data_IF_835827765077
#
_entry.id   IF_835827765077
#
_cell.length_a   1.000
_cell.length_b   1.000
_cell.length_c   1.000
_cell.angle_alpha   90.00
_cell.angle_beta   90.00
_cell.angle_gamma   90.00
#
_symmetry.space_group_name_H-M   'P 1'
#
loop_
_entity.id
_entity.type
_entity.pdbx_description
1 polymer ?
#
# COMPACT_ATOMS: atom_id res chain seq x y z
N UNK A 1 -13.32 21.76 8.31
CA UNK A 1 -12.73 21.03 6.92
C UNK A 1 -13.24 19.55 6.71
N UNK A 2 -13.46 19.06 5.15
CA UNK A 2 -13.28 17.74 4.76
C UNK A 2 -12.24 17.33 4.79
N UNK A 3 -12.13 15.78 4.98
CA UNK A 3 -10.86 15.48 4.17
C UNK A 3 -10.84 15.69 3.12
N UNK A 4 -11.82 15.56 1.74
CA UNK A 4 -11.40 15.75 0.23
C UNK A 4 -11.12 17.42 0.48
N UNK A 5 -12.02 18.35 1.39
CA UNK A 5 -11.42 19.61 0.68
C UNK A 5 -10.54 19.91 1.35
N UNK A 6 -9.60 19.15 2.44
CA UNK A 6 -7.76 19.34 2.63
C UNK A 6 -7.03 19.22 1.28
N UNK A 7 -7.59 17.66 0.93
CA UNK A 7 -6.73 17.52 0.04
C UNK A 7 -6.82 18.31 -1.65
N UNK A 8 -7.81 18.48 -1.25
CA UNK A 8 -8.25 19.83 -2.77
C UNK A 8 -7.44 20.67 -2.55
N UNK A 9 -7.60 21.22 -1.88
CA UNK A 9 -7.06 22.76 -1.63
C UNK A 9 -5.16 22.59 -1.17
N UNK A 10 -4.56 21.64 -1.50
CA UNK A 10 -3.49 21.06 -1.21
C UNK A 10 -2.45 20.39 -2.16
N UNK A 11 -3.64 19.83 -2.98
CA UNK A 11 -2.95 19.30 -4.55
C UNK A 11 -2.04 18.88 -4.62
N UNK A 12 -1.43 19.94 -5.22
CA UNK A 12 -0.15 20.36 -6.04
C UNK A 12 1.13 20.01 -4.88
N UNK A 13 0.63 20.83 -4.10
CA UNK A 13 1.88 20.44 -2.53
C UNK A 13 2.29 18.77 -2.38
N UNK A 14 0.84 18.30 -1.70
CA UNK A 14 1.01 16.86 -1.49
C UNK A 14 0.69 16.37 -2.79
N UNK A 15 0.37 16.12 -3.33
CA UNK A 15 0.75 15.16 -4.93
C UNK A 15 2.66 14.93 -5.16
N UNK A 16 3.32 16.44 -5.23
CA UNK A 16 4.73 16.46 -5.27
C UNK A 16 5.38 15.54 -3.93
N UNK A 17 4.77 16.04 -2.56
CA UNK A 17 5.44 15.47 -1.42
C UNK A 17 5.16 13.98 -1.69
N UNK A 18 3.83 13.09 -2.13
CA UNK A 18 3.97 11.93 -1.94
C UNK A 18 4.47 11.05 -3.30
N UNK A 19 4.74 11.74 -4.26
CA UNK A 19 5.76 10.94 -5.15
C UNK A 19 7.09 11.54 -4.64
N UNK A 20 7.58 12.14 -3.77
CA UNK A 20 8.52 11.71 -3.45
C UNK A 20 9.27 10.58 -2.47
N UNK A 21 7.99 10.66 -1.91
CA UNK A 21 7.50 9.70 -0.81
C UNK A 21 8.01 8.38 -1.05
N UNK A 22 6.95 7.89 -2.37
CA UNK A 22 6.85 6.67 -3.00
C UNK A 22 7.88 6.03 -3.89
N UNK A 23 9.06 7.29 -4.29
CA UNK A 23 10.50 7.19 -4.59
C UNK A 23 10.95 6.57 -3.68
N UNK A 24 11.78 7.47 -2.54
CA UNK A 24 11.98 7.12 -1.65
C UNK A 24 11.93 6.10 -0.86
N UNK A 25 10.91 5.85 -0.42
CA UNK A 25 10.66 4.27 0.25
C UNK A 25 10.68 3.20 -0.42
N UNK A 26 10.92 3.45 -2.23
CA UNK A 26 10.61 2.47 -3.36
C UNK A 26 9.14 1.70 -3.59
N UNK A 27 8.18 2.75 -2.75
CA UNK A 27 6.58 2.32 -3.22
C UNK A 27 6.41 1.88 -4.48
N UNK A 28 5.64 1.06 -5.04
CA UNK A 28 5.61 1.09 -6.51
C UNK A 28 3.81 0.82 -6.46
N UNK A 29 3.02 1.73 -7.39
CA UNK A 29 1.69 1.85 -7.14
C UNK A 29 1.34 0.69 -8.38
N UNK A 30 -0.17 -0.23 -8.41
CA UNK A 30 -0.43 -0.58 -10.24
C UNK A 30 -1.01 0.50 -10.71
N UNK A 31 -0.96 0.56 -12.01
CA UNK A 31 -1.69 1.75 -12.62
C UNK A 31 -1.17 3.49 -12.72
N UNK A 32 -1.99 3.78 -12.95
CA UNK A 32 -2.06 5.44 -12.63
C UNK A 32 -2.06 5.93 -11.79
N UNK A 33 -3.11 5.48 -10.24
CA UNK A 33 -3.56 5.72 -9.36
C UNK A 33 -2.64 5.41 -7.94
N UNK A 34 -3.22 5.67 -6.99
CA UNK A 34 -2.68 5.72 -5.58
C UNK A 34 -3.01 4.29 -4.90
N UNK A 35 -3.61 3.84 -5.73
CA UNK A 35 -4.36 1.79 -5.35
C UNK A 35 -2.90 0.69 -5.64
N UNK A 36 -3.19 -0.07 -5.16
CA UNK A 36 -1.78 -1.25 -4.57
C UNK A 36 -0.62 -0.63 -4.36
N UNK A 37 -0.51 0.74 -3.01
CA UNK A 37 1.12 0.99 -3.51
C UNK A 37 2.00 -0.26 -2.73
N UNK A 38 2.29 -1.04 -3.40
CA UNK A 38 3.17 -2.14 -2.64
C UNK A 38 4.91 -1.60 -2.58
N UNK A 39 4.51 -2.24 -1.00
CA UNK A 39 5.49 -1.78 0.02
C UNK A 39 6.55 -2.85 0.77
N UNK A 40 7.58 -3.05 0.43
CA UNK A 40 8.49 -3.27 1.14
C UNK A 40 8.17 -3.34 2.90
N UNK A 41 8.84 -4.93 3.42
CA UNK A 41 7.98 -4.82 5.03
C UNK A 41 9.17 -3.79 5.28
N UNK A 42 10.59 -3.72 5.25
CA UNK A 42 10.95 -2.71 5.76
C UNK A 42 10.98 -1.58 5.57
N UNK A 43 9.93 -1.30 4.71
CA UNK A 43 9.43 0.11 4.80
C UNK A 43 8.39 0.74 4.83
N UNK A 44 7.66 -0.41 5.73
CA UNK A 44 6.13 -0.08 5.74
C UNK A 44 5.91 1.00 6.92
N UNK A 45 6.81 1.24 7.70
CA UNK A 45 6.51 1.69 8.74
C UNK A 45 7.31 3.25 8.63
N UNK A 46 8.30 3.35 7.44
CA UNK A 46 8.45 4.97 7.38
C UNK A 46 7.34 4.71 6.45
N UNK A 47 7.24 4.74 5.35
CA UNK A 47 6.30 4.78 4.45
C UNK A 47 4.96 5.31 4.91
N UNK A 48 4.01 4.41 5.83
CA UNK A 48 3.34 4.58 6.56
C UNK A 48 3.17 6.14 7.79
N UNK A 49 4.00 6.03 8.62
CA UNK A 49 4.71 7.09 8.94
C UNK A 49 4.75 8.74 8.08
N UNK A 50 5.40 8.21 6.87
CA UNK A 50 5.11 9.27 6.18
C UNK A 50 3.83 10.19 5.41
N UNK A 51 3.30 9.40 4.88
CA UNK A 51 2.02 9.31 4.28
C UNK A 51 1.03 9.85 5.58
N UNK A 52 1.12 9.17 6.75
CA UNK A 52 -0.18 10.21 7.61
C UNK A 52 0.57 11.53 8.19
N UNK A 53 1.99 11.81 7.75
CA UNK A 53 2.62 13.37 7.72
C UNK A 53 1.63 14.35 6.65
N UNK A 54 1.79 13.63 6.19
CA UNK A 54 0.84 14.47 4.46
C UNK A 54 -0.51 14.30 5.11
N UNK A 55 -1.07 13.73 5.95
CA UNK A 55 -2.78 13.71 6.34
C UNK A 55 -3.39 12.82 5.27
N UNK A 56 -2.60 11.46 4.54
CA UNK A 56 -3.33 10.76 3.38
C UNK A 56 -4.05 9.86 4.03
N UNK A 57 -5.47 9.39 4.17
CA UNK A 57 -5.56 7.61 4.71
C UNK A 57 -5.11 6.54 4.02
N UNK A 58 -5.00 5.70 4.98
CA UNK A 58 -4.88 4.15 3.94
C UNK A 58 -6.52 3.73 3.78
N UNK A 59 -7.23 3.22 2.89
CA UNK A 59 -8.89 2.62 3.11
C UNK A 59 -8.29 1.12 3.27
N UNK A 60 -7.74 0.59 2.34
CA UNK A 60 -7.42 -0.92 2.00
C UNK A 60 -6.09 -1.37 1.80
N UNK A 61 -5.98 -2.98 1.91
CA UNK A 61 -4.68 -3.32 1.63
C UNK A 61 -4.96 -4.75 1.43
N UNK A 62 -4.16 -4.58 0.29
CA UNK A 62 -3.99 -6.15 -1.20
C UNK A 62 -3.12 -6.37 -0.30
N UNK A 63 -2.78 -7.65 -1.20
CA UNK A 63 -1.38 -8.70 -0.69
C UNK A 63 -0.47 -8.93 -2.24
N UNK A 64 0.33 -9.17 -2.00
CA UNK A 64 1.37 -9.18 -3.30
C UNK A 64 2.49 -10.18 -2.88
N UNK A 65 2.89 -11.17 -3.94
CA UNK A 65 4.22 -11.14 -3.98
C UNK A 65 5.34 -10.66 -4.80
N UNK A 66 6.56 -10.85 -4.22
CA UNK A 66 7.81 -10.51 -5.14
C UNK A 66 8.62 -11.55 -5.40
N UNK A 67 9.10 -11.38 -6.73
CA UNK A 67 10.07 -13.20 -7.12
C UNK A 67 10.82 -11.65 -8.13
N UNK A 68 12.34 -12.34 -7.10
CA UNK A 68 13.38 -11.71 -8.23
C UNK A 68 14.35 -13.14 -9.27
N UNK A 69 13.87 -12.92 -10.61
CA UNK A 69 14.29 -14.73 -10.83
C UNK A 69 15.93 -14.59 -11.07
N UNK A 70 16.48 -14.12 -10.90
CA UNK A 70 18.17 -13.89 -10.82
C UNK A 70 18.43 -15.10 -8.93
N UNK A 71 17.68 -14.85 -7.85
CA UNK A 71 18.00 -15.86 -7.00
C UNK A 71 17.08 -17.45 -6.89
N UNK A 72 17.12 -17.85 -8.46
CA UNK A 72 16.81 -19.25 -8.44
C UNK A 72 15.83 -19.88 -7.83
N UNK A 73 15.00 -19.46 -6.96
CA UNK A 73 13.58 -19.96 -6.20
C UNK A 73 12.74 -20.25 -7.50
N UNK A 74 12.28 -21.51 -7.42
CA UNK A 74 11.03 -21.16 -7.78
C UNK A 74 9.58 -21.38 -7.22
N UNK A 75 9.72 -20.91 -5.89
CA UNK A 75 8.69 -20.82 -5.15
C UNK A 75 7.97 -19.23 -5.16
N UNK A 76 8.69 -18.71 -5.82
CA UNK A 76 8.08 -17.18 -5.85
C UNK A 76 7.99 -16.94 -7.70
N UNK A 77 7.28 -16.22 -8.41
CA UNK A 77 6.23 -15.41 -7.36
C UNK A 77 5.01 -16.32 -7.07
N UNK A 78 4.17 -15.99 -6.34
CA UNK A 78 2.74 -16.58 -5.88
C UNK A 78 2.07 -15.67 -6.48
N UNK A 79 0.98 -16.25 -6.62
CA UNK A 79 -0.35 -15.47 -7.65
C UNK A 79 -0.65 -15.30 -9.05
N UNK A 80 -1.78 -14.19 -9.33
CA UNK A 80 -2.06 -14.27 -10.10
C UNK A 80 -1.08 -13.07 -11.58
N UNK A 81 0.35 -12.49 -11.37
CA UNK A 81 0.87 -11.68 -11.94
C UNK A 81 0.60 -10.58 -11.65
N UNK A 82 1.73 -9.37 -12.18
CA UNK A 82 1.88 -8.09 -11.89
C UNK A 82 3.11 -7.34 -12.52
N UNK A 83 3.20 -6.54 -12.44
CA UNK A 83 4.02 -5.17 -12.82
C UNK A 83 5.36 -6.21 -12.07
N UNK A 84 6.59 -5.66 -13.65
CA UNK A 84 7.93 -5.72 -13.12
C UNK A 84 7.93 -4.43 -12.34
N UNK A 85 9.30 -4.64 -10.86
CA UNK A 85 9.64 -4.03 -10.06
C UNK A 85 10.35 -2.60 -10.88
N UNK A 86 9.99 -0.75 -10.40
CA UNK A 86 10.17 -0.14 -11.21
C UNK A 86 11.99 0.03 -10.15
N UNK A 87 11.97 -0.48 -8.81
CA UNK A 87 13.09 0.11 -8.16
C UNK A 87 13.84 -1.51 -7.70
N UNK A 88 13.79 -2.70 -8.11
CA UNK A 88 14.44 -3.69 -8.03
C UNK A 88 14.21 -4.93 -9.32
N UNK A 89 15.40 -5.90 -9.75
CA UNK A 89 15.41 -6.70 -10.26
C UNK A 89 14.07 -8.04 -10.08
N UNK A 90 13.57 -8.10 -11.22
CA UNK A 90 12.16 -8.69 -10.91
C UNK A 90 10.34 -8.45 -10.66
N UNK A 91 9.87 -8.77 -10.40
CA UNK A 91 8.00 -9.06 -10.69
C UNK A 91 7.23 -8.87 -9.27
N UNK A 92 6.16 -8.21 -9.57
CA UNK A 92 4.96 -8.64 -8.59
C UNK A 92 4.04 -9.51 -8.84
N UNK A 93 3.62 -9.88 -8.23
CA UNK A 93 2.07 -10.85 -8.08
C UNK A 93 1.28 -10.62 -7.56
N UNK A 94 0.10 -10.43 -7.70
CA UNK A 94 -1.25 -10.05 -6.69
C UNK A 94 -1.29 -11.78 -6.49
N UNK A 95 -1.81 -11.52 -4.70
CA UNK A 95 -2.17 -12.80 -4.25
C UNK A 95 -4.03 -12.42 -3.70
N UNK A 96 -4.49 -13.78 -4.56
CA UNK A 96 -6.46 -13.76 -4.33
C UNK A 96 -6.66 -13.45 -2.92
N UNK A 97 -5.66 -13.38 -1.62
CA UNK A 97 -5.97 -13.27 -0.94
C UNK A 97 -7.44 -11.97 -0.14
N UNK A 98 -7.90 -12.30 0.75
CA UNK A 98 -9.02 -11.23 1.16
C UNK A 98 -8.17 -10.04 1.57
N UNK A 99 -8.20 -8.82 0.65
CA UNK A 99 -8.34 -7.32 1.20
C UNK A 99 -8.53 -7.32 2.98
N UNK A 100 -7.12 -6.65 3.52
CA UNK A 100 -8.11 -6.32 4.78
C UNK A 100 -8.40 -4.65 4.18
N UNK A 101 -9.89 -4.76 4.68
CA UNK A 101 -9.97 -3.41 4.36
C UNK A 101 -10.43 -2.39 6.00
N UNK A 102 -9.86 -1.47 5.79
CA UNK A 102 -9.89 -0.76 7.68
C UNK A 102 -11.41 0.27 7.59
N UNK A 103 -11.43 0.27 9.09
CA UNK A 103 -12.27 0.40 10.03
C UNK A 103 -13.39 1.63 8.82
N UNK A 104 -14.29 1.01 8.38
CA UNK A 104 -15.30 2.01 7.23
C UNK A 104 -15.68 3.74 8.67
N UNK A 105 -16.29 3.44 9.61
CA UNK A 105 -16.92 4.08 10.60
C UNK A 105 -15.66 4.94 11.17
N UNK A 106 -14.47 4.44 11.29
CA UNK A 106 -13.56 5.56 11.86
C UNK A 106 -13.00 6.40 10.45
N UNK A 107 -12.88 5.89 9.54
CA UNK A 107 -12.71 6.28 7.94
C UNK A 107 -13.88 7.68 8.03
N UNK A 108 -15.08 7.03 7.87
CA UNK A 108 -16.24 8.64 7.82
C UNK A 108 -15.94 9.40 8.82
N UNK A 109 -15.76 8.99 10.19
CA UNK A 109 -15.68 10.08 11.32
C UNK A 109 -14.52 11.42 10.42
N UNK A 110 -13.28 10.76 10.13
CA UNK A 110 -12.10 11.36 9.39
C UNK A 110 -12.71 12.50 8.03
N UNK A 111 -13.41 11.44 7.22
CA UNK A 111 -13.95 12.01 5.75
C UNK A 111 -14.33 13.10 6.40
N UNK A 112 -15.34 13.35 7.46
CA UNK A 112 -16.38 14.28 7.77
C UNK A 112 -15.93 15.85 8.82
N UNK A 113 -14.91 15.03 9.64
CA UNK A 113 -14.20 16.56 9.93
C UNK A 113 -12.47 15.58 10.36
N UNK A 114 -12.05 16.45 9.38
CA UNK A 114 -10.37 15.91 8.96
C UNK A 114 -9.21 16.22 10.19
N UNK A 115 -8.62 15.43 10.73
CA UNK A 115 -7.60 15.93 11.90
C UNK A 115 -6.75 14.97 11.38
N UNK A 116 -5.55 15.32 11.32
CA UNK A 116 -4.18 14.94 11.26
C UNK A 116 -3.94 13.46 12.18
N UNK A 117 -3.92 13.96 12.87
CA UNK A 117 -3.93 13.60 14.11
C UNK A 117 -4.94 11.71 13.92
N UNK A 118 -6.13 12.15 13.87
CA UNK A 118 -6.77 10.96 13.76
C UNK A 118 -6.50 10.19 12.13
N UNK A 119 -6.10 10.61 11.14
CA UNK A 119 -5.28 10.22 10.34
C UNK A 119 -3.76 9.31 10.85
N UNK A 120 -2.79 10.41 11.34
CA UNK A 120 -1.69 9.11 11.95
C UNK A 120 -2.30 8.03 13.06
N UNK A 121 -2.98 8.07 13.48
CA UNK A 121 -3.81 7.24 14.94
C UNK A 121 -3.96 5.47 13.81
N UNK A 122 -5.17 6.03 12.99
CA UNK A 122 -5.53 4.92 12.11
C UNK A 122 -4.61 4.59 11.07
N UNK A 123 -3.86 5.10 10.52
CA UNK A 123 -2.63 4.57 9.89
C UNK A 123 -1.87 3.10 10.46
N UNK A 124 -1.40 4.13 11.49
CA UNK A 124 -0.87 3.04 12.86
C UNK A 124 -1.42 1.71 13.14
N UNK A 125 -3.04 2.08 13.17
CA UNK A 125 -3.34 0.94 13.04
C UNK A 125 -3.62 -0.33 12.49
N UNK A 126 -4.09 0.56 11.15
CA UNK A 126 -3.24 -0.36 9.88
C UNK A 126 -1.80 -1.42 9.64
N UNK A 127 -1.15 -0.54 10.09
CA UNK A 127 0.41 -1.08 10.04
C UNK A 127 0.17 -2.33 11.30
N UNK A 128 -0.89 -1.77 12.36
CA UNK A 128 -0.42 -3.35 13.74
C UNK A 128 -1.26 -4.38 12.73
N UNK A 129 -2.42 -3.83 12.01
CA UNK A 129 -3.09 -5.17 11.69
C UNK A 129 -2.53 -5.91 10.67
N UNK A 130 -1.83 -5.11 9.79
CA UNK A 130 -1.04 -6.25 8.65
C UNK A 130 0.12 -6.87 9.31
N UNK A 131 0.77 -6.09 10.15
CA UNK A 131 1.83 -7.40 10.92
C UNK A 131 0.95 -8.22 11.23
N UNK A 132 0.16 -8.27 12.04
CA UNK A 132 -0.97 -8.93 12.76
C UNK A 132 -1.69 -10.35 11.40
N UNK A 133 -1.77 -9.39 10.54
CA UNK A 133 -2.01 -10.87 9.44
C UNK A 133 -0.90 -11.44 8.37
N UNK A 134 0.58 -10.64 8.66
CA UNK A 134 1.57 -11.36 7.87
C UNK A 134 1.63 -12.38 9.07
N UNK A 135 1.57 -12.62 10.27
CA UNK A 135 1.60 -13.49 11.63
C UNK A 135 0.96 -14.66 11.35
N UNK A 136 -0.36 -14.92 9.99
CA UNK A 136 -0.56 -15.84 9.72
C UNK A 136 -0.61 -16.45 8.73
N UNK A 137 -0.61 -17.81 8.17
CA UNK A 137 -0.29 -18.57 7.47
C UNK A 137 -0.93 -17.92 5.71
N UNK A 138 -0.01 -17.30 5.10
CA UNK A 138 -1.21 -17.14 3.60
C UNK A 138 -1.43 -18.18 2.70
N UNK A 139 -2.23 -18.21 2.46
CA UNK A 139 -2.87 -19.74 0.94
C UNK A 139 -2.33 -18.82 -0.47
N UNK A 140 -1.63 -19.46 -0.89
CA UNK A 140 -1.75 -19.30 -2.56
C UNK A 140 -2.70 -20.03 -3.46
N UNK A 141 -2.51 -20.83 -2.88
CA UNK A 141 -4.04 -22.12 -3.92
C UNK A 141 -4.55 -22.71 -2.66
N UNK A 142 -5.96 -23.51 -3.00
CA UNK A 142 -7.10 -23.94 -2.16
C UNK A 142 -5.74 -24.79 -0.59
N UNK A 143 -4.49 -25.53 -1.50
CA UNK A 143 -4.17 -26.36 -0.75
C UNK A 143 -2.57 -26.21 -0.66
N UNK A 144 -1.67 -25.15 -0.86
CA UNK A 144 -1.06 -24.58 -0.58
C UNK A 144 -1.02 -23.03 0.29
N UNK A 145 0.43 -22.93 0.74
CA UNK A 145 0.18 -22.36 2.02
C UNK A 145 1.84 -21.42 1.76
N UNK A 146 2.35 -20.29 1.80
CA UNK A 146 3.31 -19.35 1.46
C UNK A 146 4.53 -19.88 2.77
N UNK A 147 5.55 -20.34 2.65
CA UNK A 147 6.33 -20.77 3.89
C UNK A 147 6.64 -19.01 5.16
N UNK A 148 6.32 -18.72 5.87
CA UNK A 148 6.63 -17.66 6.87
C UNK A 148 6.36 -16.81 5.99
N UNK A 149 5.56 -16.52 4.84
CA UNK A 149 4.79 -15.28 4.40
C UNK A 149 6.28 -14.05 3.81
N UNK A 150 7.12 -14.77 3.63
CA UNK A 150 8.57 -13.55 3.53
C UNK A 150 8.77 -13.27 1.97
N UNK A 151 7.70 -13.69 1.40
CA UNK A 151 7.43 -13.32 -0.53
C UNK A 151 6.69 -12.01 -0.35
N UNK A 152 5.26 -12.27 0.71
CA UNK A 152 4.42 -11.81 0.82
C UNK A 152 4.39 -10.17 1.50
N UNK A 153 3.99 -9.17 0.76
CA UNK A 153 3.96 -7.65 0.54
C UNK A 153 2.57 -6.78 0.85
N UNK A 154 2.67 -6.21 1.72
CA UNK A 154 1.17 -5.17 1.43
C UNK A 154 1.32 -4.73 0.15
N UNK A 155 0.03 -4.34 -0.28
CA UNK A 155 -0.39 -3.04 -0.82
C UNK A 155 -1.27 -2.13 -1.01
N UNK A 156 -0.79 -0.99 -0.09
CA UNK A 156 -1.38 0.26 0.17
C UNK A 156 -2.57 0.85 -0.66
N UNK A 157 -4.05 0.90 -0.37
CA UNK A 157 -4.71 1.91 -0.93
C UNK A 157 -4.91 2.92 -0.21
N UNK A 158 -4.46 4.18 -0.90
CA UNK A 158 -4.64 5.45 -0.20
C UNK A 158 -5.76 6.14 -1.07
N UNK A 159 -6.17 6.73 0.21
CA UNK A 159 -7.60 7.57 -0.03
C UNK A 159 -7.39 8.72 -0.54
N UNK A 160 -7.97 9.05 -1.90
CA UNK A 160 -7.10 10.46 -2.56
C UNK A 160 -8.45 10.22 -3.76
N UNK A 161 -8.33 11.51 -3.93
CA UNK A 161 -9.62 12.10 -5.26
C UNK A 161 -9.41 11.58 -6.44
N UNK A 162 -9.94 10.82 -6.57
CA UNK A 162 -10.01 9.94 -8.65
C UNK A 162 -8.73 10.84 -9.40
N UNK A 163 -9.09 12.07 -9.40
CA UNK A 163 -8.14 12.84 -10.03
C UNK A 163 -6.40 13.33 -10.17
N UNK A 164 -6.72 12.32 -8.79
CA UNK A 164 -4.86 12.60 -8.30
C UNK A 164 -4.27 10.93 -9.14
N UNK A 165 -3.26 11.46 -10.15
CA UNK A 165 -2.78 10.47 -11.17
C UNK A 165 -1.52 11.01 -11.29
N UNK A 166 -0.89 9.56 -10.91
CA UNK A 166 0.76 9.34 -11.48
C UNK A 166 1.01 10.23 -12.76
N UNK A 167 2.35 10.75 -13.27
CA UNK A 167 2.71 11.86 -14.25
C UNK A 167 3.74 10.03 -14.82
N UNK A 168 2.89 9.39 -15.47
CA UNK A 168 4.19 8.34 -16.36
C UNK A 168 4.19 8.72 -17.50
N UNK A 169 5.98 9.68 -17.36
CA UNK A 169 7.10 9.64 -17.95
C UNK A 169 7.43 8.24 -18.73
N UNK A 170 6.65 7.68 -20.09
CA UNK A 170 7.12 6.93 -20.36
C UNK A 170 8.47 6.80 -21.02
#
# INVERSE_FOLDING_TARGET
MKYYEYLTANKSLLLNQLEALMVRNKAQSVGSGYIDCIVLKDKLDQFVNEISSLGILISDVSWWCYVDPANGTTECPHGMGGPKSDYFPGWFSELQNNMYEVDKDKIALIVESYDKHNVKLLNQQTVKMIRKILEETFKYTPSENIEGNNCVLPGLWLLVPENWQKFVIK
#
